data_IF_002106692378
#
_entry.id   IF_002106692378
#
_cell.length_a   1.000
_cell.length_b   1.000
_cell.length_c   1.000
_cell.angle_alpha   90.00
_cell.angle_beta   90.00
_cell.angle_gamma   90.00
#
_symmetry.space_group_name_H-M   'P 1'
#
loop_
_entity.id
_entity.type
_entity.pdbx_description
1 polymer ?
#
# COMPACT_ATOMS: atom_id res chain seq x y z
N UNK A 1 -10.51 42.74 6.59
CA UNK A 1 -9.04 42.21 5.66
C UNK A 1 -9.11 40.83 5.95
N UNK A 2 -9.42 40.32 4.88
CA UNK A 2 -9.64 38.41 4.67
C UNK A 2 -8.33 37.84 5.12
N UNK A 3 -8.92 36.49 5.63
CA UNK A 3 -7.73 35.64 5.74
C UNK A 3 -7.66 34.76 4.91
N UNK A 4 -6.67 34.78 4.03
CA UNK A 4 -6.03 33.95 3.11
C UNK A 4 -5.61 32.46 3.83
N UNK A 5 -6.89 31.42 4.11
CA UNK A 5 -6.39 30.37 3.73
C UNK A 5 -5.51 29.54 2.79
N UNK A 6 -4.63 29.44 3.36
CA UNK A 6 -3.50 28.00 2.43
C UNK A 6 -3.90 27.14 2.65
N UNK A 7 -5.08 26.75 1.50
CA UNK A 7 -4.73 25.73 0.67
C UNK A 7 -3.32 24.66 0.65
N UNK A 8 -3.22 23.61 1.68
CA UNK A 8 -2.39 22.97 1.13
C UNK A 8 -2.74 21.62 0.06
N UNK A 9 -2.17 22.09 -1.12
CA UNK A 9 -2.55 20.84 -2.50
C UNK A 9 -1.48 19.48 -1.66
N UNK A 10 -2.13 19.04 -1.14
CA UNK A 10 -1.65 17.35 -0.93
C UNK A 10 -1.46 16.89 -2.23
N UNK A 11 -0.28 16.67 -2.95
CA UNK A 11 -0.10 15.46 -3.60
C UNK A 11 -0.61 14.62 -3.67
N UNK A 12 -1.76 13.70 -3.68
CA UNK A 12 -1.80 12.37 -4.19
C UNK A 12 -0.65 11.72 -4.93
N UNK A 13 0.27 10.90 -3.97
CA UNK A 13 0.86 10.22 -5.04
C UNK A 13 0.14 8.85 -5.27
N UNK A 14 -0.57 9.06 -6.32
CA UNK A 14 -1.20 8.06 -6.87
C UNK A 14 -0.17 6.79 -7.81
N UNK A 15 0.36 5.96 -7.02
CA UNK A 15 1.03 4.68 -7.58
C UNK A 15 0.51 4.00 -8.33
N UNK A 16 0.48 3.90 -9.38
CA UNK A 16 -0.47 2.94 -10.75
C UNK A 16 0.27 1.74 -11.01
N UNK A 17 -0.50 0.91 -10.70
CA UNK A 17 0.16 -0.70 -11.31
C UNK A 17 0.09 -0.71 -12.60
N UNK A 18 1.71 -0.81 -13.18
CA UNK A 18 2.11 -1.24 -14.26
C UNK A 18 2.99 -2.50 -14.29
N UNK A 19 3.59 -2.62 -13.60
CA UNK A 19 4.44 -3.53 -13.57
C UNK A 19 4.46 -4.22 -11.94
N UNK A 20 5.12 -5.77 -12.01
CA UNK A 20 5.35 -6.34 -10.66
C UNK A 20 5.72 -5.52 -9.60
N UNK A 21 6.73 -4.81 -9.90
CA UNK A 21 7.41 -4.13 -8.82
C UNK A 21 6.58 -2.90 -8.28
N UNK A 22 5.59 -2.90 -8.99
CA UNK A 22 4.63 -1.17 -8.15
C UNK A 22 3.59 -2.18 -6.99
N UNK A 23 3.53 -3.82 -7.45
CA UNK A 23 1.93 -4.09 -6.70
C UNK A 23 2.37 -3.78 -4.86
N UNK A 24 3.35 -3.64 -3.99
CA UNK A 24 3.59 -3.69 -2.57
C UNK A 24 3.34 -2.11 -2.69
N UNK A 25 3.62 -0.85 -3.31
CA UNK A 25 3.38 0.04 -2.89
C UNK A 25 2.01 0.56 -3.05
N UNK A 26 1.64 -0.33 -4.48
CA UNK A 26 0.11 -0.06 -4.94
C UNK A 26 -1.12 -0.77 -4.21
N UNK A 27 -1.03 -1.81 -3.56
CA UNK A 27 -1.18 -2.35 -2.51
C UNK A 27 -1.59 -1.98 -1.12
N UNK A 28 -0.65 -1.42 -0.76
CA UNK A 28 -0.71 -0.93 0.40
C UNK A 28 -1.24 0.40 0.63
N UNK A 29 -1.46 1.56 -0.46
CA UNK A 29 -2.57 2.60 -0.25
C UNK A 29 -3.71 2.33 -0.02
N UNK A 30 -4.21 0.87 -1.44
CA UNK A 30 -5.62 0.19 -1.00
C UNK A 30 -6.13 -0.15 0.22
N UNK A 31 -4.94 -0.71 0.62
CA UNK A 31 -5.12 -1.68 2.39
C UNK A 31 -5.37 -0.39 2.79
N UNK A 32 -4.58 0.92 3.04
CA UNK A 32 -4.78 1.29 4.04
C UNK A 32 -5.81 2.47 4.09
N UNK A 33 -6.77 2.54 2.51
CA UNK A 33 -7.89 3.16 2.40
C UNK A 33 -9.05 1.95 2.77
N UNK A 34 -8.80 1.03 2.90
CA UNK A 34 -9.69 -0.47 3.03
C UNK A 34 -10.07 -0.14 4.54
N UNK A 35 -8.95 -0.20 5.51
CA UNK A 35 -8.76 -0.34 6.60
C UNK A 35 -9.35 1.15 7.57
N UNK A 36 -9.33 2.32 7.05
CA UNK A 36 -9.76 3.48 7.40
C UNK A 36 -11.38 3.51 7.02
N UNK A 37 -11.82 2.42 6.20
CA UNK A 37 -13.33 2.19 5.94
C UNK A 37 -13.68 1.16 6.69
N UNK A 38 -13.03 0.50 7.58
CA UNK A 38 -13.74 -0.53 7.91
C UNK A 38 -14.19 -1.63 6.99
N UNK A 39 -13.75 -1.81 5.45
CA UNK A 39 -13.78 -3.17 4.43
C UNK A 39 -12.57 -3.86 4.33
N UNK A 40 -11.12 -3.84 4.55
CA UNK A 40 -10.20 -4.74 4.34
C UNK A 40 -10.74 -6.17 4.34
N UNK A 41 -11.47 -6.47 5.40
CA UNK A 41 -11.87 -7.41 5.75
C UNK A 41 -13.03 -7.95 5.00
N UNK A 42 -13.61 -7.54 4.09
CA UNK A 42 -14.25 -8.18 2.82
C UNK A 42 -13.98 -8.53 1.45
N UNK A 43 -12.96 -7.66 1.51
CA UNK A 43 -11.99 -7.34 0.15
C UNK A 43 -10.23 -7.95 0.18
N UNK A 44 -9.88 -8.64 1.37
CA UNK A 44 -8.65 -8.67 1.36
C UNK A 44 -8.21 -10.17 0.13
N UNK A 45 -7.28 -10.60 -0.06
CA UNK A 45 -6.84 -10.60 -1.48
C UNK A 45 -5.89 -11.94 -0.74
N UNK A 46 -5.24 -11.79 0.39
CA UNK A 46 -4.50 -12.88 0.99
C UNK A 46 -5.81 -13.99 1.54
N UNK A 47 -6.89 -13.70 1.57
CA UNK A 47 -7.57 -14.58 2.19
C UNK A 47 -8.73 -15.57 1.29
N UNK A 48 -8.79 -16.71 1.75
CA UNK A 48 -9.92 -17.65 0.61
C UNK A 48 -10.86 -17.02 0.62
N UNK A 49 -11.77 -17.25 -0.16
CA UNK A 49 -13.18 -16.41 -0.55
C UNK A 49 -14.14 -16.98 0.89
N UNK A 50 -13.74 -18.27 1.35
CA UNK A 50 -14.74 -18.89 2.05
C UNK A 50 -14.71 -17.96 3.79
N UNK A 51 -13.13 -17.32 4.00
CA UNK A 51 -12.89 -16.94 5.02
C UNK A 51 -12.95 -15.38 5.01
N UNK A 52 -13.63 -14.51 3.78
CA UNK A 52 -14.12 -12.99 3.59
C UNK A 52 -15.40 -13.06 4.41
N UNK A 53 -15.43 -11.75 5.59
CA UNK A 53 -16.92 -11.41 5.89
C UNK A 53 -17.99 -11.36 4.70
N UNK A 54 -18.72 -11.49 4.56
CA UNK A 54 -19.77 -11.23 4.26
C UNK A 54 -20.19 -10.29 4.72
N UNK A 55 -20.67 -9.06 3.87
CA UNK A 55 -21.63 -8.06 4.18
C UNK A 55 -22.80 -7.82 3.50
N UNK A 56 -23.54 -8.52 5.01
CA UNK A 56 -24.94 -8.82 4.98
C UNK A 56 -25.57 -7.56 5.70
N UNK A 57 -27.36 -7.09 4.32
CA UNK A 57 -27.91 -6.36 4.73
C UNK A 57 -28.78 -6.49 6.33
N UNK A 58 -28.63 -5.23 7.26
CA UNK A 58 -29.35 -5.65 8.51
C UNK A 58 -31.09 -5.32 8.06
N UNK A 59 -31.57 -6.66 8.72
CA UNK A 59 -33.27 -7.15 8.13
C UNK A 59 -33.76 -6.50 9.48
N UNK A 60 -34.94 -5.03 8.58
CA UNK A 60 -36.03 -4.47 9.55
C UNK A 60 -36.76 -5.23 10.84
N UNK A 61 -36.92 -4.65 12.13
CA UNK A 61 -37.10 -4.84 12.72
C UNK A 61 -38.51 -4.67 12.39
N UNK A 62 -39.52 -6.07 13.03
CA UNK A 62 -41.07 -5.67 12.45
C UNK A 62 -41.83 -5.55 13.93
N UNK A 63 -42.94 -5.65 14.49
CA UNK A 63 -43.71 -5.32 15.60
C UNK A 63 -43.50 -6.79 16.10
N UNK A 64 -43.54 -7.89 15.41
CA UNK A 64 -43.50 -9.41 15.78
C UNK A 64 -42.44 -10.16 15.95
N UNK A 65 -41.37 -8.88 16.14
CA UNK A 65 -39.66 -9.17 16.55
C UNK A 65 -40.54 -9.07 18.05
N UNK A 66 -40.96 -8.40 18.71
CA UNK A 66 -41.05 -8.37 20.36
C UNK A 66 -42.00 -8.86 20.77
N UNK A 67 -43.42 -8.82 19.98
CA UNK A 67 -44.66 -9.83 20.18
C UNK A 67 -45.15 -10.69 19.04
N UNK A 68 -44.93 -12.19 19.79
CA UNK A 68 -45.32 -13.10 18.53
C UNK A 68 -46.40 -12.89 17.81
N UNK A 69 -47.09 -12.88 16.73
CA UNK A 69 -48.38 -12.59 16.11
C UNK A 69 -48.68 -10.91 15.95
N UNK A 70 -48.45 -10.32 16.31
CA UNK A 70 -48.64 -8.90 16.48
C UNK A 70 -47.89 -7.81 14.91
N UNK A 71 -48.95 -7.23 14.18
CA UNK A 71 -48.26 -6.91 12.68
C UNK A 71 -48.49 -5.33 13.16
N UNK A 72 -49.08 -4.82 13.80
CA UNK A 72 -49.28 -3.43 13.89
C UNK A 72 -48.61 -3.17 15.43
N UNK A 73 -48.14 -1.87 15.42
CA UNK A 73 -47.36 -0.81 16.27
C UNK A 73 -48.21 -0.76 17.57
N UNK A 74 -49.48 -0.88 17.05
CA UNK A 74 -50.69 0.13 18.02
C UNK A 74 -50.77 -0.99 18.86
N UNK A 75 -50.89 -2.44 18.51
CA UNK A 75 -51.33 -3.79 19.63
C UNK A 75 -50.31 -4.05 20.32
N UNK A 76 -48.95 -3.52 20.24
CA UNK A 76 -47.77 -3.39 21.36
C UNK A 76 -48.20 -2.71 22.70
N UNK A 77 -47.76 -3.54 23.80
CA UNK A 77 -48.12 -2.48 25.02
C UNK A 77 -47.34 -1.08 25.28
N UNK A 78 -47.19 -0.23 26.07
CA UNK A 78 -46.11 0.59 26.20
C UNK A 78 -44.48 0.20 26.21
N UNK A 79 -44.77 -0.80 26.90
CA UNK A 79 -43.32 -1.64 27.64
C UNK A 79 -42.55 -2.06 26.25
N UNK A 80 -43.46 -2.66 25.61
CA UNK A 80 -43.21 -3.38 23.85
C UNK A 80 -42.73 -2.45 23.04
N UNK A 81 -43.48 -1.19 23.12
CA UNK A 81 -43.45 -0.14 21.80
C UNK A 81 -42.10 0.37 22.36
N UNK A 82 -41.19 0.69 23.47
CA UNK A 82 -39.67 0.93 23.81
C UNK A 82 -39.09 0.07 23.37
N UNK A 83 -38.85 -1.18 23.54
CA UNK A 83 -38.11 -2.19 23.08
C UNK A 83 -38.15 -2.15 21.44
N UNK A 84 -39.44 -2.21 20.89
CA UNK A 84 -39.34 -1.90 19.49
C UNK A 84 -38.65 -0.65 18.84
N UNK A 85 -38.78 0.52 19.63
CA UNK A 85 -38.26 1.64 19.36
C UNK A 85 -36.57 1.14 19.24
N UNK A 86 -35.94 1.03 20.66
CA UNK A 86 -34.75 0.84 20.82
C UNK A 86 -34.31 -0.26 19.10
N UNK A 87 -35.08 -1.65 19.23
CA UNK A 87 -34.43 -2.33 18.30
C UNK A 87 -34.98 -1.62 16.47
N UNK A 88 -35.21 -0.64 16.55
CA UNK A 88 -35.52 0.58 15.22
C UNK A 88 -33.97 1.22 15.16
N UNK A 89 -34.02 1.39 16.35
CA UNK A 89 -32.81 2.34 16.21
C UNK A 89 -31.41 1.75 15.95
N UNK A 90 -31.66 0.72 16.90
CA UNK A 90 -30.22 -0.35 16.09
C UNK A 90 -30.01 -0.55 14.95
N UNK A 91 -31.29 -0.88 14.28
CA UNK A 91 -30.86 -1.17 12.70
C UNK A 91 -30.62 -0.24 12.21
N UNK A 92 -31.41 0.83 12.48
CA UNK A 92 -31.30 2.33 11.52
C UNK A 92 -29.69 2.67 11.66
N UNK A 93 -29.13 2.25 12.84
CA UNK A 93 -27.46 2.17 12.46
C UNK A 93 -26.51 1.36 12.23
N UNK A 94 -26.81 0.05 12.15
CA UNK A 94 -26.75 -1.08 11.22
C UNK A 94 -26.94 -0.44 9.73
N UNK A 95 -28.19 -0.29 9.40
CA UNK A 95 -28.30 -0.20 8.33
C UNK A 95 -26.77 1.28 7.50
N UNK A 96 -26.99 2.03 8.36
CA UNK A 96 -26.26 3.22 8.03
C UNK A 96 -24.80 2.71 7.55
N UNK A 97 -24.29 2.21 8.86
CA UNK A 97 -23.13 0.68 8.48
C UNK A 97 -23.18 0.40 7.08
N UNK A 98 -24.17 -0.40 6.88
CA UNK A 98 -23.89 -1.63 5.88
C UNK A 98 -23.50 -0.57 4.70
N UNK A 99 -24.46 0.65 4.29
CA UNK A 99 -24.59 1.37 3.53
C UNK A 99 -23.22 2.29 2.96
N UNK A 100 -22.72 2.55 3.90
CA UNK A 100 -21.19 3.03 4.55
C UNK A 100 -20.61 2.36 3.67
N UNK A 101 -20.34 1.10 4.31
CA UNK A 101 -19.00 0.22 4.04
C UNK A 101 -19.63 -0.60 2.24
N UNK A 102 -21.16 -0.76 1.82
CA UNK A 102 -21.22 -1.03 0.61
C UNK A 102 -20.60 -0.18 -0.45
N UNK A 103 -20.77 1.24 -0.19
CA UNK A 103 -20.58 2.53 -0.91
C UNK A 103 -19.06 2.94 -0.82
N UNK A 104 -18.39 2.39 0.24
CA UNK A 104 -17.03 1.99 0.48
C UNK A 104 -16.18 1.28 -0.19
N UNK A 105 -16.52 0.08 -0.40
CA UNK A 105 -16.53 -1.40 -1.41
C UNK A 105 -16.45 -0.45 -2.81
N UNK A 106 -17.79 0.02 -3.55
CA UNK A 106 -17.95 0.05 -4.44
C UNK A 106 -16.78 1.67 -4.90
N UNK A 107 -16.24 2.28 -4.25
CA UNK A 107 -15.31 2.96 -4.63
C UNK A 107 -14.03 2.63 -4.80
N UNK A 108 -13.70 1.57 -3.78
CA UNK A 108 -12.38 0.58 -4.00
C UNK A 108 -12.60 -0.09 -4.75
N UNK A 109 -13.54 -0.42 -5.57
CA UNK A 109 -13.51 -1.29 -6.61
C UNK A 109 -13.47 -0.37 -8.05
N UNK A 110 -13.70 0.94 -8.10
CA UNK A 110 -13.56 1.90 -8.81
C UNK A 110 -12.25 2.43 -9.12
N UNK A 111 -11.99 2.54 -7.96
CA UNK A 111 -10.34 3.22 -7.91
C UNK A 111 -9.10 1.99 -8.27
N UNK A 112 -9.50 0.61 -7.75
CA UNK A 112 -8.73 -0.40 -8.62
C UNK A 112 -8.55 -0.05 -10.02
N UNK A 113 -9.51 0.26 -10.62
CA UNK A 113 -9.55 -0.09 -12.10
C UNK A 113 -9.16 1.37 -12.50
N UNK A 114 -9.31 2.69 -11.86
CA UNK A 114 -8.14 4.04 -12.06
C UNK A 114 -7.10 3.71 -12.21
N UNK A 115 -6.46 2.78 -11.29
CA UNK A 115 -5.34 3.07 -10.89
C UNK A 115 -4.67 1.96 -11.50
N UNK A 116 -5.33 1.30 -11.89
CA UNK A 116 -4.44 -0.07 -12.81
C UNK A 116 -4.18 0.44 -14.00
N UNK A 117 -2.62 0.09 -14.89
CA UNK A 117 -2.62 0.41 -15.90
C UNK A 117 -3.17 -0.33 -17.67
N UNK A 118 -3.56 0.75 -18.11
CA UNK A 118 -4.14 0.55 -19.21
C UNK A 118 -3.97 -1.07 -20.27
N UNK A 119 -2.83 -1.36 -19.71
CA UNK A 119 -2.47 -3.00 -20.01
C UNK A 119 -2.71 -3.69 -19.63
N UNK A 120 -3.27 -3.35 -18.24
CA UNK A 120 -3.58 -4.32 -17.06
C UNK A 120 -5.15 -4.84 -16.83
N UNK A 121 -5.85 -4.05 -17.70
CA UNK A 121 -7.29 -3.83 -17.41
C UNK A 121 -8.09 -4.73 -18.29
N UNK A 122 -7.66 -5.16 -18.78
CA UNK A 122 -7.60 -6.79 -19.74
C UNK A 122 -8.35 -8.10 -18.03
N UNK A 123 -7.47 -8.10 -17.53
CA UNK A 123 -7.41 -8.77 -15.97
C UNK A 123 -8.39 -8.32 -15.32
N UNK A 124 -9.42 -7.00 -15.24
CA UNK A 124 -10.34 -6.49 -14.68
C UNK A 124 -11.70 -7.13 -15.49
N UNK A 125 -11.29 -7.57 -16.54
CA UNK A 125 -12.91 -8.18 -17.33
C UNK A 125 -13.66 -9.11 -16.49
N UNK A 126 -14.88 -8.83 -16.04
CA UNK A 126 -16.04 -9.62 -15.88
C UNK A 126 -15.94 -9.70 -14.10
N UNK A 127 -14.83 -8.95 -13.72
CA UNK A 127 -14.94 -8.95 -12.05
C UNK A 127 -15.82 -7.54 -11.41
N UNK A 128 -16.52 -8.39 -10.32
CA UNK A 128 -17.44 -6.65 -10.15
C UNK A 128 -17.17 -6.98 -8.56
N UNK A 129 -16.38 -7.14 -7.90
CA UNK A 129 -16.16 -6.79 -6.95
C UNK A 129 -14.36 -6.42 -6.60
N UNK A 130 -14.48 -5.47 -5.78
CA UNK A 130 -13.10 -5.25 -5.18
C UNK A 130 -12.29 -6.55 -4.82
N UNK A 131 -12.44 -7.84 -4.00
CA UNK A 131 -12.12 -8.83 -4.17
C UNK A 131 -11.58 -9.33 -5.26
N UNK A 132 -12.29 -9.88 -6.44
CA UNK A 132 -12.22 -10.56 -7.56
C UNK A 132 -11.06 -9.80 -7.93
N UNK A 133 -11.22 -8.21 -8.18
CA UNK A 133 -9.90 -7.20 -8.75
C UNK A 133 -8.62 -7.80 -8.30
N UNK A 134 -8.85 -7.33 -7.00
CA UNK A 134 -7.26 -7.46 -6.11
C UNK A 134 -6.97 -9.08 -5.92
N UNK A 135 -7.11 -10.12 -5.97
CA UNK A 135 -7.37 -11.12 -6.36
C UNK A 135 -6.50 -11.56 -7.54
N UNK A 136 -7.05 -11.17 -8.88
CA UNK A 136 -6.43 -11.58 -10.29
C UNK A 136 -5.69 -10.66 -10.49
N UNK A 137 -5.50 -9.24 -9.65
CA UNK A 137 -4.00 -8.70 -9.89
C UNK A 137 -3.14 -9.09 -8.92
N UNK A 138 -3.15 -9.73 -8.07
CA UNK A 138 -2.69 -10.23 -7.21
C UNK A 138 -2.15 -11.51 -7.70
N UNK A 139 -2.65 -12.37 -8.61
CA UNK A 139 -2.24 -13.47 -9.31
C UNK A 139 -1.52 -13.60 -10.37
N UNK A 140 -1.29 -11.96 -11.29
CA UNK A 140 -0.63 -11.96 -12.50
C UNK A 140 0.88 -11.25 -11.95
N UNK A 141 0.62 -9.98 -11.10
CA UNK A 141 1.57 -8.84 -10.79
C UNK A 141 1.73 -8.68 -9.19
N UNK A 142 1.36 -9.59 -8.31
CA UNK A 142 2.40 -9.71 -7.12
C UNK A 142 3.59 -10.39 -7.82
N UNK A 143 5.09 -9.87 -7.26
CA UNK A 143 5.68 -10.76 -7.63
C UNK A 143 6.11 -11.70 -7.34
N UNK A 144 6.49 -12.99 -7.43
CA UNK A 144 6.42 -14.30 -6.78
C UNK A 144 7.99 -13.72 -5.85
N UNK A 145 7.59 -14.32 -4.52
CA UNK A 145 8.65 -13.94 -3.08
C UNK A 145 9.81 -14.63 -3.36
N UNK A 146 10.30 -15.15 -4.74
CA UNK A 146 11.44 -15.14 -5.16
C UNK A 146 11.95 -14.46 -5.95
N UNK A 147 11.20 -13.75 -6.81
CA UNK A 147 11.54 -12.79 -7.83
C UNK A 147 11.62 -11.95 -7.41
N UNK A 148 10.75 -11.38 -6.65
CA UNK A 148 11.54 -10.14 -5.55
C UNK A 148 11.88 -9.92 -4.66
N UNK A 149 12.92 -11.15 -4.03
CA UNK A 149 13.75 -11.55 -2.93
C UNK A 149 15.27 -11.14 -4.10
N UNK A 150 15.19 -12.00 -5.65
CA UNK A 150 16.33 -11.59 -6.50
C UNK A 150 16.46 -10.11 -6.80
N UNK A 151 15.46 -9.31 -7.16
CA UNK A 151 15.41 -8.37 -7.92
C UNK A 151 16.17 -7.06 -6.65
N UNK A 152 15.31 -7.35 -5.14
CA UNK A 152 15.95 -6.95 -4.20
C UNK A 152 17.69 -7.14 -3.98
N UNK A 153 17.77 -8.48 -3.96
CA UNK A 153 18.89 -8.79 -3.87
C UNK A 153 20.18 -7.99 -4.88
N UNK A 154 19.76 -7.85 -6.31
CA UNK A 154 20.30 -7.07 -7.20
C UNK A 154 20.64 -5.64 -7.16
N UNK A 155 19.16 -4.84 -6.67
CA UNK A 155 18.86 -3.23 -6.46
C UNK A 155 20.04 -3.11 -5.32
N UNK A 156 20.19 -4.08 -3.77
CA UNK A 156 21.26 -4.33 -3.22
C UNK A 156 22.65 -4.29 -3.34
N UNK A 157 22.91 -4.84 -4.16
CA UNK A 157 23.96 -5.26 -5.05
C UNK A 157 24.61 -3.86 -5.55
N UNK A 158 23.78 -3.10 -6.79
CA UNK A 158 24.27 -1.97 -7.01
C UNK A 158 24.02 -1.00 -6.29
N UNK A 159 23.31 -1.06 -5.20
CA UNK A 159 23.39 0.18 -4.22
C UNK A 159 25.13 0.03 -3.34
N UNK A 160 25.80 -1.16 -3.01
CA UNK A 160 27.55 -1.47 -2.32
C UNK A 160 28.36 -1.14 -3.76
N UNK A 161 27.94 -1.29 -4.91
CA UNK A 161 28.95 -1.54 -6.33
C UNK A 161 29.05 0.47 -6.72
N UNK A 162 28.24 0.89 -6.70
CA UNK A 162 28.23 2.40 -7.15
C UNK A 162 27.16 3.68 -6.51
N UNK A 163 28.12 4.39 -6.37
CA UNK A 163 27.25 5.84 -5.76
C UNK A 163 27.52 6.95 -7.20
N UNK A 164 28.12 6.62 -8.14
CA UNK A 164 28.56 7.45 -8.73
C UNK A 164 27.25 8.30 -9.44
N UNK A 165 27.67 9.86 -9.49
CA UNK A 165 27.20 10.13 -9.95
C UNK A 165 25.37 10.63 -8.81
N UNK A 166 25.13 10.15 -8.21
CA UNK A 166 24.50 10.71 -7.09
C UNK A 166 24.17 11.52 -5.88
N UNK A 167 23.31 11.68 -5.34
CA UNK A 167 23.54 12.79 -4.38
C UNK A 167 23.12 11.64 -2.85
N UNK A 168 23.91 11.78 -1.93
CA UNK A 168 24.18 11.09 -0.76
C UNK A 168 22.92 11.05 -0.38
N UNK A 169 21.63 12.05 -0.44
CA UNK A 169 20.95 12.17 0.94
C UNK A 169 19.76 10.81 -0.08
N UNK A 170 19.64 11.12 -1.58
CA UNK A 170 18.82 10.34 -2.15
C UNK A 170 19.54 8.25 -2.16
N UNK A 171 20.81 8.29 -2.29
CA UNK A 171 21.31 7.13 -2.23
C UNK A 171 21.41 6.92 -0.62
N UNK A 172 21.16 7.67 0.11
CA UNK A 172 20.80 7.08 1.66
C UNK A 172 19.30 6.48 1.90
N UNK A 173 18.42 7.35 1.22
CA UNK A 173 16.88 6.98 1.06
C UNK A 173 16.84 5.59 0.20
N UNK A 174 17.45 5.36 -0.91
CA UNK A 174 17.22 4.25 -1.56
C UNK A 174 17.87 2.80 -0.58
N UNK A 175 19.02 2.93 -0.04
CA UNK A 175 19.48 2.01 1.15
C UNK A 175 18.71 1.89 2.23
N UNK A 176 17.91 2.72 3.08
CA UNK A 176 16.84 2.59 3.89
C UNK A 176 15.87 2.38 3.38
N UNK A 177 15.27 2.01 2.18
CA UNK A 177 14.39 1.95 1.88
C UNK A 177 14.52 0.40 1.49
N UNK A 178 15.70 -0.23 0.88
CA UNK A 178 15.84 -1.04 0.16
C UNK A 178 16.02 -2.20 1.47
N UNK A 179 17.20 -1.98 1.99
CA UNK A 179 17.50 -2.62 3.19
C UNK A 179 16.21 -2.79 4.42
N UNK A 180 15.26 -2.17 4.54
CA UNK A 180 13.85 -2.25 5.51
C UNK A 180 13.13 -3.64 4.76
N UNK A 181 12.88 -3.50 3.47
CA UNK A 181 11.90 -4.19 2.08
C UNK A 181 13.27 -5.24 2.68
N UNK A 182 13.67 -5.64 2.25
CA UNK A 182 15.24 -7.11 2.45
C UNK A 182 14.68 -7.59 3.60
N UNK A 183 14.60 -6.97 5.14
CA UNK A 183 14.31 -6.94 6.10
C UNK A 183 12.57 -8.19 6.53
N UNK A 184 11.96 -7.05 5.83
CA UNK A 184 10.40 -7.64 6.02
C UNK A 184 10.25 -8.85 5.18
N UNK A 185 11.18 -9.05 4.28
CA UNK A 185 11.10 -10.86 3.69
C UNK A 185 12.30 -11.36 3.95
N UNK A 186 12.87 -10.92 5.96
CA UNK A 186 13.83 -11.79 5.96
C UNK A 186 14.91 -13.00 5.04
N UNK A 187 15.63 -11.73 4.69
CA UNK A 187 16.55 -11.97 3.37
C UNK A 187 18.09 -12.11 4.19
N UNK A 188 18.83 -13.39 4.26
CA UNK A 188 19.68 -13.42 5.05
C UNK A 188 20.92 -12.81 4.58
N UNK A 189 20.96 -11.56 3.31
CA UNK A 189 21.75 -10.64 3.23
C UNK A 189 21.77 -9.33 4.19
N UNK A 190 20.81 -9.31 4.60
CA UNK A 190 20.91 -7.82 5.69
C UNK A 190 20.19 -7.98 6.76
N UNK A 191 20.58 -9.63 7.38
CA UNK A 191 20.39 -9.54 8.68
C UNK A 191 21.34 -9.81 9.95
N UNK A 192 21.11 -8.95 11.27
CA UNK A 192 21.68 -8.73 11.88
C UNK A 192 22.72 -7.25 11.42
N UNK A 193 24.10 -7.21 11.70
CA UNK A 193 25.31 -6.00 11.63
C UNK A 193 25.48 -5.89 9.56
N UNK A 194 25.15 -6.91 8.76
CA UNK A 194 25.66 -6.92 7.44
C UNK A 194 25.23 -5.17 7.09
N UNK A 195 24.10 -4.99 6.90
CA UNK A 195 23.64 -4.30 6.22
C UNK A 195 24.51 -2.44 6.80
N UNK A 196 24.35 -2.71 8.23
CA UNK A 196 25.88 -1.43 8.04
C UNK A 196 26.87 -1.44 7.94
N UNK A 197 27.97 -2.87 7.62
CA UNK A 197 28.80 -3.14 7.56
C UNK A 197 29.51 -2.99 5.77
N UNK A 198 28.24 -3.33 5.49
CA UNK A 198 28.08 -2.99 3.86
C UNK A 198 27.78 -1.81 3.61
N UNK A 199 27.52 -1.25 3.95
CA UNK A 199 27.34 0.64 4.42
C UNK A 199 28.85 1.43 4.11
N UNK A 200 29.28 0.97 5.25
CA UNK A 200 31.14 1.13 5.42
C UNK A 200 32.00 0.97 4.80
N UNK A 201 31.66 -0.40 4.08
CA UNK A 201 32.60 -0.81 2.70
C UNK A 201 32.21 -0.24 1.50
N UNK A 202 30.88 0.30 1.69
CA UNK A 202 30.67 1.08 0.40
C UNK A 202 31.17 2.28 0.10
N UNK A 203 30.69 3.44 1.39
CA UNK A 203 31.36 4.36 1.64
C UNK A 203 32.92 4.33 1.68
N UNK A 204 33.69 4.05 2.22
CA UNK A 204 35.18 3.49 1.88
C UNK A 204 35.77 3.45 0.69
N UNK A 205 34.94 2.54 -0.04
CA UNK A 205 35.17 2.16 -1.35
C UNK A 205 35.23 3.34 -2.44
N UNK A 206 34.15 4.11 -2.17
CA UNK A 206 33.78 5.40 -2.83
C UNK A 206 35.54 6.26 -2.39
N UNK A 207 35.61 6.31 -1.07
CA UNK A 207 36.47 7.82 -0.47
C UNK A 207 37.76 7.03 -1.79
N UNK A 208 38.28 5.91 -1.07
CA UNK A 208 39.56 5.61 -2.25
C UNK A 208 39.69 5.84 -3.34
N UNK A 209 38.57 5.61 -4.20
CA UNK A 209 38.00 5.94 -5.75
C UNK A 209 38.39 7.48 -5.72
N UNK A 210 37.34 8.23 -5.07
CA UNK A 210 38.01 10.22 -5.25
C UNK A 210 39.55 10.06 -5.27
N UNK A 211 39.93 9.96 -3.85
CA UNK A 211 41.39 9.83 -3.93
C UNK A 211 42.31 9.42 -4.99
N UNK A 212 42.03 8.18 -5.42
CA UNK A 212 42.71 7.91 -6.56
C UNK A 212 42.65 8.59 -7.97
N UNK A 213 41.38 9.01 -8.12
CA UNK A 213 41.21 10.02 -8.96
C UNK A 213 41.71 11.70 -8.74
N UNK A 214 41.49 12.01 -7.61
CA UNK A 214 42.53 13.34 -7.36
C UNK A 214 43.34 13.26 -7.59
N UNK A 215 44.48 12.18 -7.41
CA UNK A 215 45.95 12.11 -7.80
C UNK A 215 45.88 11.89 -8.46
N UNK A 216 45.75 11.03 -9.57
CA UNK A 216 45.57 11.32 -10.95
C UNK A 216 45.19 12.21 -11.72
N UNK A 217 44.63 13.01 -11.69
CA UNK A 217 44.33 14.17 -12.12
C UNK A 217 45.37 15.49 -11.82
N UNK A 218 45.77 15.42 -10.40
CA UNK A 218 46.72 16.31 -10.31
C UNK A 218 47.85 15.55 -10.58
N UNK A 219 48.61 14.28 -10.53
CA UNK A 219 49.51 13.67 -11.30
C UNK A 219 49.60 14.46 -12.88
N UNK A 220 48.61 14.26 -13.60
CA UNK A 220 48.25 14.57 -14.88
C UNK A 220 48.83 16.27 -15.33
N UNK A 221 48.31 17.05 -14.74
CA UNK A 221 48.52 18.38 -14.47
C UNK A 221 50.02 18.75 -13.86
N UNK A 222 50.36 17.72 -12.97
CA UNK A 222 52.25 18.01 -12.72
C UNK A 222 53.15 17.58 -14.40
N UNK A 223 52.35 16.57 -15.13
CA UNK A 223 53.17 16.02 -15.49
C UNK A 223 52.94 17.28 -17.04
N UNK A 224 52.13 17.51 -16.95
CA UNK A 224 51.72 18.70 -18.33
C UNK A 224 52.38 19.84 -18.18
N UNK A 225 52.76 20.32 -17.01
CA UNK A 225 53.47 21.67 -16.77
C UNK A 225 54.75 20.95 -16.46
N UNK A 226 55.42 20.12 -16.48
CA UNK A 226 57.19 19.86 -16.46
C UNK A 226 57.50 19.88 -18.04
N UNK A 227 56.14 19.73 -18.76
CA UNK A 227 57.14 19.53 -20.38
C UNK A 227 56.37 20.83 -20.89
N UNK A 228 56.16 22.05 -20.16
CA UNK A 228 56.34 23.57 -20.78
C UNK A 228 57.68 24.30 -20.23
N UNK A 229 58.74 23.76 -19.45
CA UNK A 229 59.90 24.06 -19.10
C UNK A 229 60.93 23.25 -20.30
#
# INVERSE_FOLDING_TARGET
>A
MAATESSSLVTKTTVILEKPSDWQEWLFLRRDKATLNGIWEYCNPDMSQHELKKLIEPVRPTPATVAEGVTLRSQLTHEQRLDYQDLLDAWEYDQKTYLHRQKALNELTSEIAQTTARSNLYLLEGKSTAYERLKALKEHLSPNTARRSRELVVKYRDLQATRRGRAVEGWLDDWIKITDQMRTLNLPDVNGSRSQEDFLIAEHQFHLYEITCRNFEHSTVVQALEQQE
#
